data_IF_390558379371
#
_entry.id   IF_390558379371
#
_cell.length_a   1.000
_cell.length_b   1.000
_cell.length_c   1.000
_cell.angle_alpha   90.00
_cell.angle_beta   90.00
_cell.angle_gamma   90.00
#
_symmetry.space_group_name_H-M   'P 1'
#
loop_
_entity.id
_entity.type
_entity.pdbx_description
1 polymer ?
#
# COMPACT_ATOMS: atom_id res chain seq x y z
N UNK A 1 -30.20 -29.27 -2.86
CA UNK A 1 -29.47 -28.46 -3.70
C UNK A 1 -28.08 -29.32 -3.09
N UNK A 2 -27.49 -29.58 -3.47
CA UNK A 2 -26.15 -30.42 -2.53
C UNK A 2 -25.01 -29.17 -3.35
N UNK A 3 -24.46 -28.28 -2.96
CA UNK A 3 -23.70 -27.49 -3.71
C UNK A 3 -22.67 -28.29 -3.55
N UNK A 4 -21.75 -27.94 -4.69
CA UNK A 4 -20.35 -28.46 -5.28
C UNK A 4 -19.58 -28.13 -4.23
N UNK A 5 -18.39 -29.58 -3.18
CA UNK A 5 -17.78 -29.26 -2.79
C UNK A 5 -16.50 -28.79 -3.26
N UNK A 6 -15.74 -28.20 -2.49
CA UNK A 6 -14.66 -27.23 -2.81
C UNK A 6 -13.42 -28.45 -3.11
N UNK A 7 -12.57 -28.31 -4.42
CA UNK A 7 -11.68 -29.23 -4.80
C UNK A 7 -10.47 -29.02 -3.28
N UNK A 8 -10.12 -30.53 -3.30
CA UNK A 8 -9.14 -30.67 -1.63
C UNK A 8 -7.67 -29.82 -1.84
N UNK A 9 -7.77 -29.82 -3.63
CA UNK A 9 -6.10 -28.68 -3.83
C UNK A 9 -6.32 -27.15 -3.77
N UNK A 10 -7.73 -26.91 -3.85
CA UNK A 10 -7.78 -25.26 -3.25
C UNK A 10 -7.34 -24.98 -2.12
N UNK A 11 -6.09 -24.33 -1.71
CA UNK A 11 -5.65 -23.52 -0.14
C UNK A 11 -6.77 -22.38 0.13
N UNK A 12 -7.82 -23.10 0.98
CA UNK A 12 -8.32 -21.69 1.68
C UNK A 12 -7.39 -21.23 3.02
N UNK A 13 -7.52 -20.00 3.07
CA UNK A 13 -6.73 -18.73 3.98
C UNK A 13 -7.41 -19.03 5.24
N UNK A 14 -6.79 -19.54 6.55
CA UNK A 14 -7.47 -19.60 7.77
C UNK A 14 -7.08 -18.14 8.66
N UNK A 15 -8.47 -17.68 9.18
CA UNK A 15 -8.60 -16.58 9.98
C UNK A 15 -6.34 -16.23 10.76
N UNK A 16 -6.44 -14.91 10.42
CA UNK A 16 -5.04 -14.48 10.64
C UNK A 16 -4.28 -14.97 9.42
N UNK A 17 -4.50 -15.49 8.65
CA UNK A 17 -3.66 -15.61 7.20
C UNK A 17 -3.87 -14.69 6.44
N UNK A 18 -2.75 -14.01 6.21
CA UNK A 18 -3.17 -12.93 4.68
C UNK A 18 -2.45 -13.56 3.24
N UNK A 19 -3.10 -13.13 2.58
CA UNK A 19 -2.28 -13.63 0.60
C UNK A 19 -2.39 -12.54 0.52
N UNK A 20 -1.34 -11.99 -0.37
CA UNK A 20 -0.79 -11.27 -1.20
C UNK A 20 -1.12 -11.58 -2.96
N UNK A 21 -2.56 -10.32 -2.88
CA UNK A 21 -2.62 -10.04 -4.19
C UNK A 21 -2.75 -8.72 -4.79
N UNK A 22 -2.89 -8.57 -6.19
CA UNK A 22 -2.49 -7.67 -6.57
C UNK A 22 -1.62 -6.69 -5.49
N UNK A 23 -0.71 -6.89 -5.10
CA UNK A 23 0.15 -5.72 -4.40
C UNK A 23 -0.46 -5.37 -2.57
N UNK A 24 -1.72 -6.00 -2.88
CA UNK A 24 -2.82 -5.55 -1.42
C UNK A 24 -2.43 -7.31 -0.67
N UNK A 25 -2.45 -7.22 0.91
CA UNK A 25 -2.08 -8.18 1.97
C UNK A 25 -4.17 -8.59 2.49
N UNK A 26 -4.49 -9.31 1.80
CA UNK A 26 -6.19 -9.42 2.07
C UNK A 26 -6.42 -11.02 3.01
N UNK A 27 -7.04 -10.90 3.85
CA UNK A 27 -7.13 -11.83 4.96
C UNK A 27 -8.29 -11.91 6.12
N UNK A 28 -8.89 -12.58 6.54
CA UNK A 28 -9.55 -12.59 7.61
C UNK A 28 -8.94 -12.19 9.08
N UNK A 29 -9.44 -11.43 9.84
CA UNK A 29 -8.63 -11.05 11.26
C UNK A 29 -7.00 -11.19 10.75
N UNK A 30 -6.59 -10.71 10.05
CA UNK A 30 -4.92 -10.20 9.90
C UNK A 30 -4.18 -8.96 10.43
N UNK A 31 -3.43 -8.62 10.83
CA UNK A 31 -3.36 -7.74 11.18
C UNK A 31 -2.32 -6.85 10.07
N UNK A 32 -2.98 -5.62 9.20
CA UNK A 32 -3.01 -5.07 8.43
C UNK A 32 -1.63 -3.51 8.52
N UNK A 33 -0.58 -4.44 9.60
CA UNK A 33 0.31 -2.69 9.78
C UNK A 33 1.35 -2.81 8.35
N UNK A 34 1.39 -3.95 8.07
CA UNK A 34 3.27 -4.00 7.44
C UNK A 34 3.22 -3.83 5.85
N UNK A 35 2.09 -3.37 5.43
CA UNK A 35 1.57 -2.93 4.34
C UNK A 35 2.32 -1.51 3.85
N UNK A 36 2.04 -0.56 4.78
CA UNK A 36 2.58 0.59 4.34
C UNK A 36 3.80 0.99 4.45
N UNK A 37 4.47 0.69 5.72
CA UNK A 37 5.83 0.74 5.45
C UNK A 37 6.72 0.32 4.44
N UNK A 38 6.90 -0.31 3.54
CA UNK A 38 7.50 -0.65 2.39
C UNK A 38 7.29 0.52 1.44
N UNK A 39 5.51 1.18 1.38
CA UNK A 39 5.73 2.33 0.35
C UNK A 39 5.87 3.49 1.15
N UNK A 40 5.88 3.85 2.31
CA UNK A 40 6.56 5.17 3.06
C UNK A 40 8.20 5.19 2.86
N UNK A 41 8.63 4.15 3.26
CA UNK A 41 10.47 4.22 2.88
C UNK A 41 10.44 4.54 1.28
N UNK A 42 9.94 4.11 0.06
CA UNK A 42 10.48 4.51 -1.26
C UNK A 42 9.33 5.58 -1.61
N UNK A 43 8.82 6.02 -0.44
CA UNK A 43 8.30 7.39 -1.04
C UNK A 43 9.69 8.29 -0.55
N UNK A 44 9.98 8.43 0.24
CA UNK A 44 11.12 8.83 1.13
C UNK A 44 12.15 8.32 0.66
N UNK A 45 12.50 7.63 0.14
CA UNK A 45 13.66 7.40 -0.83
C UNK A 45 13.60 8.45 -2.04
N UNK A 46 12.17 7.98 -2.80
CA UNK A 46 12.26 8.86 -3.79
C UNK A 46 12.47 10.49 -3.86
N UNK A 47 11.80 10.69 -2.92
CA UNK A 47 11.69 12.28 -2.62
C UNK A 47 13.10 12.69 -2.15
N UNK A 48 14.42 12.13 -1.59
CA UNK A 48 15.43 12.58 -1.12
C UNK A 48 16.07 12.29 -2.68
N UNK A 49 16.20 11.38 -3.25
CA UNK A 49 16.64 11.21 -4.21
C UNK A 49 16.37 12.94 -5.08
N UNK A 50 15.04 13.09 -5.37
CA UNK A 50 14.29 14.13 -6.24
C UNK A 50 15.22 15.66 -5.54
N UNK A 51 15.12 15.60 -4.17
CA UNK A 51 15.91 16.59 -3.61
C UNK A 51 17.10 17.20 -3.89
N UNK A 52 18.04 16.13 -4.19
CA UNK A 52 19.31 16.22 -4.94
C UNK A 52 19.49 16.96 -6.59
N UNK A 53 18.18 17.10 -7.32
CA UNK A 53 18.25 17.81 -8.33
C UNK A 53 17.65 19.50 -8.09
N UNK A 54 17.59 20.04 -6.83
CA UNK A 54 16.94 21.06 -6.40
C UNK A 54 16.22 21.67 -7.01
N UNK A 55 14.55 20.84 -6.76
CA UNK A 55 13.85 21.11 -8.04
C UNK A 55 13.13 22.53 -7.87
N UNK A 56 12.91 23.25 -8.81
CA UNK A 56 11.79 24.83 -8.53
C UNK A 56 10.31 23.98 -7.98
N UNK A 57 9.57 25.00 -7.48
CA UNK A 57 8.56 24.85 -7.18
C UNK A 57 7.43 24.11 -7.76
N UNK A 58 7.22 24.05 -8.74
CA UNK A 58 6.70 23.96 -10.25
C UNK A 58 6.72 22.19 -9.68
N UNK A 59 8.13 22.21 -10.23
CA UNK A 59 9.24 20.98 -10.09
C UNK A 59 8.94 19.71 -9.13
N UNK A 60 8.60 20.84 -7.53
CA UNK A 60 8.56 19.74 -5.90
C UNK A 60 7.22 19.59 -6.30
N UNK A 61 5.96 20.46 -6.83
CA UNK A 61 4.62 20.24 -6.85
C UNK A 61 4.38 18.70 -8.26
N UNK A 62 4.83 18.44 -8.71
CA UNK A 62 4.98 17.56 -10.07
C UNK A 62 5.80 16.38 -9.22
N UNK A 63 6.34 16.19 -8.86
CA UNK A 63 7.23 15.27 -7.91
C UNK A 63 6.40 14.70 -6.48
N UNK A 64 5.62 15.70 -5.57
CA UNK A 64 4.78 15.17 -4.65
C UNK A 64 3.62 14.50 -5.62
N UNK A 65 3.17 14.78 -6.60
CA UNK A 65 2.21 14.17 -7.19
C UNK A 65 2.17 13.05 -8.17
N UNK A 66 3.66 12.84 -8.51
CA UNK A 66 3.94 11.69 -9.22
C UNK A 66 4.82 10.40 -8.24
N UNK A 67 4.93 11.31 -7.12
CA UNK A 67 5.79 10.24 -5.90
C UNK A 67 4.56 9.67 -5.31
N UNK A 68 4.28 10.67 -4.66
CA UNK A 68 3.19 10.51 -3.60
C UNK A 68 1.70 9.90 -3.42
N UNK A 69 1.39 10.58 -4.33
CA UNK A 69 -0.46 10.40 -4.56
C UNK A 69 -0.32 8.96 -5.56
N UNK A 70 1.18 8.94 -6.46
CA UNK A 70 0.62 7.65 -7.38
C UNK A 70 1.03 6.50 -6.71
N UNK A 71 1.59 6.99 -5.99
CA UNK A 71 1.92 5.62 -4.66
C UNK A 71 1.12 4.88 -3.62
N UNK A 72 0.31 6.07 -2.93
CA UNK A 72 -0.46 5.69 -2.02
C UNK A 72 -2.02 5.75 -2.60
N UNK A 73 -2.25 6.10 -4.03
CA UNK A 73 -3.79 5.90 -4.47
C UNK A 73 -3.96 4.67 -4.81
N UNK A 74 -3.78 3.85 -5.23
CA UNK A 74 -4.19 2.51 -5.54
C UNK A 74 -4.05 1.73 -3.63
N UNK A 75 -2.97 1.82 -3.23
CA UNK A 75 -3.05 1.21 -1.94
C UNK A 75 -3.96 1.47 -0.58
N UNK A 76 -4.51 3.26 -1.09
CA UNK A 76 -5.26 3.38 -0.11
C UNK A 76 -7.18 2.78 -0.72
N UNK A 77 -7.36 2.66 -1.99
CA UNK A 77 -8.16 1.92 -2.21
C UNK A 77 -8.59 0.36 -1.93
N UNK A 78 -6.98 -0.18 -2.25
CA UNK A 78 -7.38 -1.83 -1.83
C UNK A 78 -7.61 -2.41 -0.44
N UNK A 79 -7.02 -1.06 0.17
CA UNK A 79 -6.26 -1.70 1.89
C UNK A 79 -6.94 -0.20 2.81
N UNK A 80 -7.46 0.56 2.53
CA UNK A 80 -7.32 2.11 2.94
C UNK A 80 -5.95 2.27 3.87
N UNK A 81 -6.42 3.87 3.71
CA UNK A 81 -5.29 4.15 4.69
C UNK A 81 -5.09 4.55 6.03
N UNK A 82 -4.44 4.04 6.91
CA UNK A 82 -4.81 4.43 8.45
C UNK A 82 -4.29 5.79 8.72
N UNK A 83 -4.82 6.23 10.04
CA UNK A 83 -4.73 7.49 9.96
C UNK A 83 -3.01 7.84 10.89
N UNK A 84 -2.30 6.74 10.85
CA UNK A 84 -0.88 7.14 11.80
C UNK A 84 -0.08 7.68 10.43
N UNK A 85 -1.00 6.67 8.56
CA UNK A 85 0.17 6.92 8.08
C UNK A 85 -0.65 8.04 7.17
N UNK A 86 -1.54 8.69 7.21
CA UNK A 86 -2.06 9.72 6.93
C UNK A 86 -1.14 10.82 7.40
N UNK A 87 -1.05 11.18 8.64
CA UNK A 87 -0.61 11.73 8.91
C UNK A 87 1.12 11.64 9.05
N UNK A 88 1.74 10.80 8.54
CA UNK A 88 2.76 10.54 8.54
C UNK A 88 3.13 11.16 6.72
N UNK A 89 2.28 11.28 6.01
CA UNK A 89 2.21 11.80 4.93
C UNK A 89 2.06 13.29 4.49
N UNK A 90 1.13 14.01 5.60
CA UNK A 90 1.05 14.94 5.72
C UNK A 90 2.70 16.05 6.20
N UNK A 91 3.44 15.24 6.90
CA UNK A 91 4.46 16.04 7.12
C UNK A 91 6.09 16.28 5.75
#
# INVERSE_FOLDING_TARGET
MTGSEIPEDIKIAKDGEAVRTLGAWVGNKVKQVDVWTCTLDKIEENLGRWELGHPTMEGCQLIIIMVVSGMTQYLTKVQGMPANVEKWLEH
#
